data_IF_507629096041
#
_entry.id   IF_507629096041
#
_cell.length_a   1.000
_cell.length_b   1.000
_cell.length_c   1.000
_cell.angle_alpha   90.00
_cell.angle_beta   90.00
_cell.angle_gamma   90.00
#
_symmetry.space_group_name_H-M   'P 1'
#
loop_
_entity.id
_entity.type
_entity.pdbx_description
1 polymer ?
#
# COMPACT_ATOMS: atom_id res chain seq x y z
N UNK A 1 10.92 -15.90 11.52
CA UNK A 1 9.92 -14.92 13.11
C UNK A 1 9.41 -13.92 12.57
N UNK A 2 10.02 -12.84 11.80
CA UNK A 2 8.63 -11.56 11.75
C UNK A 2 7.91 -11.68 10.27
N UNK A 3 8.37 -12.20 9.77
CA UNK A 3 7.58 -12.27 8.42
C UNK A 3 6.79 -13.51 8.39
N UNK A 4 6.66 -14.52 9.19
CA UNK A 4 5.84 -15.85 9.58
C UNK A 4 4.78 -14.92 10.85
N UNK A 5 4.94 -13.89 11.41
CA UNK A 5 4.08 -13.43 12.14
C UNK A 5 3.16 -12.46 11.72
N UNK A 6 3.56 -11.99 10.16
CA UNK A 6 2.88 -11.01 9.60
C UNK A 6 2.16 -11.36 8.83
N UNK A 7 2.33 -13.00 8.53
CA UNK A 7 1.33 -13.90 6.96
C UNK A 7 2.27 -13.54 6.20
N UNK A 8 3.57 -13.06 5.95
CA UNK A 8 4.47 -13.09 4.80
C UNK A 8 5.82 -13.48 4.79
N UNK A 9 5.71 -15.17 4.67
CA UNK A 9 6.95 -15.99 5.40
C UNK A 9 8.01 -15.74 4.38
N UNK A 10 8.06 -14.82 3.46
CA UNK A 10 9.09 -14.27 2.48
C UNK A 10 9.58 -13.05 2.17
N UNK A 11 9.16 -12.36 3.20
CA UNK A 11 9.57 -11.22 4.17
C UNK A 11 10.78 -10.74 3.70
N UNK A 12 11.95 -12.14 4.13
CA UNK A 12 13.27 -11.80 4.42
C UNK A 12 13.89 -11.39 2.72
N UNK A 13 13.29 -12.36 1.71
CA UNK A 13 14.26 -12.12 0.33
C UNK A 13 13.16 -11.10 -0.01
N UNK A 14 12.20 -10.27 0.23
CA UNK A 14 11.67 -9.41 -0.20
C UNK A 14 12.13 -7.88 0.06
N UNK A 15 13.37 -7.74 1.51
CA UNK A 15 14.02 -7.23 1.72
C UNK A 15 14.94 -7.11 1.28
N UNK A 16 15.75 -8.46 0.85
CA UNK A 16 17.22 -8.51 0.45
C UNK A 16 16.85 -7.98 -0.79
N UNK A 17 15.86 -8.59 -1.57
CA UNK A 17 15.24 -8.15 -3.15
C UNK A 17 15.30 -6.16 -3.20
N UNK A 18 14.95 -5.88 -2.30
CA UNK A 18 14.50 -4.31 -2.06
C UNK A 18 15.74 -3.94 -2.15
N UNK A 19 16.54 -4.40 -1.08
CA UNK A 19 17.94 -3.84 -0.56
C UNK A 19 19.05 -3.38 -1.59
N UNK A 20 19.19 -4.75 -2.40
CA UNK A 20 19.49 -5.34 -3.30
C UNK A 20 18.94 -3.70 -4.82
N UNK A 21 18.30 -4.20 -5.32
CA UNK A 21 17.76 -2.83 -6.20
C UNK A 21 18.07 -1.16 -5.69
N UNK A 22 18.29 -1.08 -4.14
CA UNK A 22 18.93 0.96 -3.87
C UNK A 22 20.07 0.40 -3.78
N UNK A 23 20.86 -0.47 -3.40
CA UNK A 23 22.34 -0.51 -3.53
C UNK A 23 22.69 -0.84 -5.65
N UNK A 24 21.92 -1.45 -6.12
CA UNK A 24 22.29 -1.15 -7.49
C UNK A 24 21.92 -0.53 -8.42
N UNK A 25 21.50 0.92 -7.88
CA UNK A 25 20.40 1.46 -8.62
C UNK A 25 20.91 2.53 -10.11
N UNK A 26 22.54 2.07 -10.14
CA UNK A 26 23.06 2.61 -11.64
C UNK A 26 23.45 1.40 -12.36
N UNK A 27 22.89 0.16 -12.28
CA UNK A 27 23.51 -0.71 -12.98
C UNK A 27 22.09 -1.88 -13.20
N UNK A 28 21.44 -1.81 -14.45
CA UNK A 28 20.35 -1.58 -14.92
C UNK A 28 20.62 -3.78 -15.21
N UNK A 29 21.65 -4.02 -14.87
CA UNK A 29 21.16 -5.51 -15.52
C UNK A 29 20.76 -6.22 -13.87
N UNK A 30 19.47 -7.21 -14.60
CA UNK A 30 18.86 -8.26 -14.08
C UNK A 30 17.82 -7.98 -12.80
N UNK A 31 16.68 -7.61 -13.38
CA UNK A 31 15.19 -7.37 -12.37
C UNK A 31 14.80 -9.03 -12.82
N UNK A 32 15.46 -9.87 -12.83
CA UNK A 32 15.01 -11.31 -12.76
C UNK A 32 15.96 -12.47 -11.64
N UNK A 33 15.10 -12.51 -10.40
CA UNK A 33 15.76 -13.48 -9.29
C UNK A 33 17.07 -13.40 -8.99
N UNK A 34 17.24 -12.42 -7.42
CA UNK A 34 18.33 -12.09 -7.19
C UNK A 34 18.09 -13.53 -6.27
N UNK A 35 19.74 -14.27 -6.15
CA UNK A 35 19.67 -15.27 -5.96
C UNK A 35 19.74 -15.09 -4.31
N UNK A 36 19.45 -15.93 -3.53
CA UNK A 36 19.44 -15.31 -2.16
C UNK A 36 21.02 -15.33 -1.51
N UNK A 37 21.95 -15.74 -1.86
CA UNK A 37 23.50 -15.58 -2.00
C UNK A 37 23.80 -14.04 -2.22
N UNK A 38 23.50 -13.71 -3.07
CA UNK A 38 23.98 -12.10 -3.51
C UNK A 38 23.28 -10.96 -2.21
N UNK A 39 22.35 -11.51 -1.20
CA UNK A 39 21.67 -10.47 -0.73
C UNK A 39 22.81 -9.79 0.39
N UNK A 40 22.93 -8.52 0.32
CA UNK A 40 23.94 -7.73 1.25
C UNK A 40 23.86 -8.27 2.90
N UNK A 41 24.93 -9.48 2.89
CA UNK A 41 25.10 -9.54 4.21
C UNK A 41 23.86 -9.88 5.12
N UNK A 42 24.20 -10.62 6.60
CA UNK A 42 23.25 -10.86 7.31
C UNK A 42 22.39 -9.43 7.81
N UNK A 43 21.12 -9.47 7.59
CA UNK A 43 20.36 -8.42 8.49
C UNK A 43 20.77 -8.11 9.70
N UNK A 44 21.18 -6.60 10.34
CA UNK A 44 21.23 -6.09 11.10
C UNK A 44 19.64 -6.37 12.37
N UNK A 45 19.77 -5.39 13.33
CA UNK A 45 18.48 -5.05 14.00
C UNK A 45 17.51 -4.48 12.72
N UNK A 46 16.49 -4.81 12.71
CA UNK A 46 15.11 -4.52 12.01
C UNK A 46 14.06 -3.52 12.81
N UNK A 47 14.03 -2.02 12.99
CA UNK A 47 12.92 -1.62 13.75
C UNK A 47 12.02 -1.43 13.31
N UNK A 48 10.59 -1.73 13.33
CA UNK A 48 9.13 -1.88 13.31
C UNK A 48 8.64 -0.30 13.84
N UNK A 49 8.19 0.36 12.94
CA UNK A 49 7.18 1.48 13.29
C UNK A 49 5.83 1.43 13.19
N UNK A 50 4.99 1.11 14.29
CA UNK A 50 3.38 1.07 14.07
C UNK A 50 2.43 2.17 12.80
N UNK A 51 3.01 3.74 12.51
CA UNK A 51 2.88 4.03 11.78
C UNK A 51 3.99 5.23 11.10
N UNK A 52 3.28 5.67 9.92
CA UNK A 52 4.08 6.55 9.68
C UNK A 52 3.58 8.03 9.00
N UNK A 53 3.82 9.05 8.99
CA UNK A 53 3.80 10.30 8.31
C UNK A 53 3.72 10.39 7.23
N UNK A 54 2.71 10.77 6.33
CA UNK A 54 3.20 11.71 5.26
C UNK A 54 2.73 12.93 4.86
N UNK A 55 3.29 13.85 4.64
CA UNK A 55 3.26 15.28 4.69
C UNK A 55 3.25 15.72 3.31
N UNK A 56 2.30 16.44 2.49
CA UNK A 56 2.36 16.82 0.92
C UNK A 56 1.40 18.43 1.08
N UNK A 57 1.42 19.03 -0.20
CA UNK A 57 1.11 19.93 -0.63
C UNK A 57 -0.21 19.61 -1.38
N UNK A 58 -1.38 19.95 -0.92
CA UNK A 58 -2.62 20.01 -1.38
C UNK A 58 -2.52 20.95 -2.73
N UNK A 59 -3.02 20.80 -3.89
CA UNK A 59 -2.86 21.42 -4.74
C UNK A 59 -4.24 22.59 -4.93
N UNK A 60 -5.21 22.58 -4.26
CA UNK A 60 -5.84 23.07 -3.52
C UNK A 60 -6.47 23.86 -3.07
N UNK A 61 -5.01 24.11 -2.38
CA UNK A 61 -4.41 24.65 -1.18
C UNK A 61 -4.22 26.12 -1.92
N UNK A 62 -3.93 26.72 -3.00
CA UNK A 62 -4.27 27.83 -3.56
C UNK A 62 -4.82 28.69 -3.64
N UNK A 63 -6.14 29.20 -3.07
CA UNK A 63 -6.58 29.65 -2.25
C UNK A 63 -6.96 30.24 -1.01
N UNK A 64 -6.12 29.26 -0.33
CA UNK A 64 -5.70 29.76 1.03
C UNK A 64 -4.34 30.20 0.93
N UNK A 65 -4.10 31.39 1.50
CA UNK A 65 -2.82 32.39 0.74
C UNK A 65 -1.91 32.38 2.09
N UNK A 66 -1.69 30.73 2.09
CA UNK A 66 -0.31 30.22 2.62
C UNK A 66 0.01 28.75 3.11
N UNK A 67 1.00 28.48 2.08
CA UNK A 67 1.33 27.13 1.78
C UNK A 67 1.66 25.99 2.92
N UNK A 68 -0.16 25.64 3.11
CA UNK A 68 -0.48 24.91 4.47
C UNK A 68 -0.23 23.16 4.19
N UNK A 69 0.72 22.39 4.70
CA UNK A 69 1.82 21.20 4.30
C UNK A 69 0.16 20.72 5.28
N UNK A 70 -0.52 20.07 4.03
CA UNK A 70 -1.21 18.77 5.16
C UNK A 70 -0.65 17.27 5.29
N UNK A 71 -0.75 16.93 6.46
CA UNK A 71 -0.35 15.80 7.04
C UNK A 71 -1.24 14.85 7.14
N UNK A 72 -1.06 13.63 6.82
CA UNK A 72 -2.07 12.10 6.70
C UNK A 72 -0.93 10.93 7.71
N UNK A 73 -1.28 10.32 8.85
CA UNK A 73 -0.66 8.86 9.57
C UNK A 73 -1.13 7.89 8.54
N UNK A 74 -0.24 7.09 8.34
CA UNK A 74 -0.49 5.31 7.97
C UNK A 74 -0.23 4.75 8.82
N UNK A 75 -1.21 3.78 9.18
CA UNK A 75 -1.28 3.23 10.34
C UNK A 75 -0.95 1.25 9.48
N UNK A 76 -0.04 0.66 10.43
CA UNK A 76 0.34 -0.81 10.00
C UNK A 76 0.52 -1.29 11.52
N UNK A 77 -0.08 -0.79 12.63
CA UNK A 77 -0.26 -1.01 14.05
C UNK A 77 -0.91 -2.24 14.27
N UNK A 78 0.10 -3.42 14.70
CA UNK A 78 -0.58 -4.92 15.25
C UNK A 78 -1.79 -4.98 16.56
N UNK A 79 -1.51 -4.11 17.11
CA UNK A 79 -2.49 -4.25 17.97
C UNK A 79 -2.98 -2.22 18.70
N UNK A 80 -3.67 -2.17 17.97
CA UNK A 80 -4.76 -0.52 18.28
C UNK A 80 -5.07 -0.02 19.15
N UNK A 81 -4.87 0.68 20.03
CA UNK A 81 -5.33 0.69 21.86
C UNK A 81 -5.40 -0.41 22.53
N UNK A 82 -4.58 -1.19 22.49
CA UNK A 82 -4.98 -2.66 23.00
C UNK A 82 -6.27 -3.81 22.17
N UNK A 83 -6.59 -2.94 21.39
CA UNK A 83 -7.72 -4.04 20.63
C UNK A 83 -7.05 -4.52 19.46
N UNK A 84 -7.73 -5.05 18.16
CA UNK A 84 -7.43 -5.23 17.07
C UNK A 84 -6.05 -4.37 16.05
N UNK A 85 -5.61 -5.00 15.23
CA UNK A 85 -5.23 -4.62 14.17
C UNK A 85 -5.19 -3.47 13.76
N UNK A 86 -5.16 -2.11 13.24
CA UNK A 86 -4.94 -1.22 12.01
C UNK A 86 -4.17 -1.26 11.15
N UNK A 87 -4.36 -1.24 9.82
CA UNK A 87 -3.15 -1.45 8.95
C UNK A 87 -4.25 -0.57 7.74
N UNK A 88 -3.66 0.24 7.05
CA UNK A 88 -3.91 1.26 5.89
C UNK A 88 -4.05 1.15 5.17
N UNK A 89 -4.61 0.97 4.19
CA UNK A 89 -4.32 1.66 2.54
C UNK A 89 -3.68 2.70 2.12
N UNK A 90 -3.01 2.96 1.54
CA UNK A 90 -1.69 3.87 0.75
C UNK A 90 -2.03 3.87 -0.85
N UNK A 91 -1.72 4.97 -1.21
CA UNK A 91 -1.05 4.86 -2.56
C UNK A 91 0.12 4.81 -2.90
N UNK A 92 0.58 4.40 -3.77
CA UNK A 92 2.32 4.74 -4.28
C UNK A 92 2.08 4.91 -5.67
N UNK A 93 2.95 6.13 -5.28
CA UNK A 93 3.76 6.84 -6.27
C UNK A 93 4.40 6.06 -7.42
N UNK A 94 4.03 5.79 -8.57
CA UNK A 94 5.05 5.38 -9.88
C UNK A 94 5.89 5.99 -10.64
N UNK A 95 6.61 5.93 -10.49
CA UNK A 95 7.68 6.45 -11.36
C UNK A 95 7.24 7.22 -12.86
N UNK A 96 6.73 8.31 -13.12
CA UNK A 96 6.96 8.94 -14.49
C UNK A 96 5.03 8.83 -15.03
N UNK A 97 4.53 8.79 -14.42
CA UNK A 97 2.97 8.72 -14.32
C UNK A 97 2.03 9.41 -13.75
N UNK A 98 1.16 9.62 -14.39
CA UNK A 98 -0.03 11.20 -13.61
C UNK A 98 -1.13 10.89 -13.63
N UNK A 99 -1.94 10.94 -12.97
CA UNK A 99 -3.53 10.72 -12.61
C UNK A 99 -3.48 9.13 -11.82
N UNK A 100 -4.59 8.93 -12.05
CA UNK A 100 -4.95 7.57 -11.84
C UNK A 100 -3.90 6.08 -12.01
N UNK A 101 -3.50 6.13 -13.33
CA UNK A 101 -3.39 5.28 -14.25
C UNK A 101 -1.70 5.20 -13.38
N UNK A 102 -1.38 6.24 -13.16
CA UNK A 102 0.05 6.40 -12.24
C UNK A 102 0.37 6.29 -10.96
N UNK A 103 -0.70 5.54 -10.37
CA UNK A 103 -0.93 5.58 -8.83
C UNK A 103 -1.41 3.46 -8.88
N UNK A 104 -0.42 3.05 -7.59
CA UNK A 104 -1.07 1.56 -7.43
C UNK A 104 -1.62 1.99 -5.92
N UNK A 105 -2.76 1.59 -5.56
CA UNK A 105 -3.43 0.98 -4.39
C UNK A 105 -2.51 -0.06 -3.56
N UNK A 106 -2.03 0.13 -2.59
CA UNK A 106 -1.55 -0.86 -1.74
C UNK A 106 -1.97 -1.02 -0.38
N UNK A 107 -2.31 -2.02 0.13
CA UNK A 107 -2.32 -2.40 1.51
C UNK A 107 -0.96 -2.46 2.72
N UNK A 108 -0.69 -1.46 3.31
CA UNK A 108 0.26 -1.12 3.98
C UNK A 108 0.13 -2.64 5.39
N UNK A 109 0.97 -3.16 5.47
CA UNK A 109 0.80 -4.49 6.88
C UNK A 109 2.15 -4.53 7.31
N UNK A 110 3.19 -3.85 7.16
CA UNK A 110 4.33 -3.48 7.85
C UNK A 110 5.25 -2.03 7.75
N UNK A 111 5.57 -1.36 8.69
CA UNK A 111 6.43 0.16 8.38
C UNK A 111 7.94 0.00 9.15
N UNK A 112 9.04 -0.11 8.43
CA UNK A 112 10.32 0.23 8.75
C UNK A 112 11.03 0.91 7.88
N UNK A 113 11.91 1.43 7.35
CA UNK A 113 12.50 2.56 7.01
C UNK A 113 12.00 2.16 5.41
N UNK A 114 11.43 1.34 4.94
CA UNK A 114 10.13 0.71 3.91
C UNK A 114 9.17 0.23 4.47
N UNK A 115 8.21 0.05 3.20
CA UNK A 115 7.08 -0.26 3.82
C UNK A 115 6.77 -1.92 2.76
N UNK A 116 6.15 -2.86 3.93
CA UNK A 116 5.37 -3.87 3.66
C UNK A 116 4.32 -3.98 2.95
N UNK A 117 3.65 -3.99 1.82
CA UNK A 117 2.29 -3.57 1.37
C UNK A 117 2.06 -4.98 0.64
N UNK A 118 0.76 -5.43 1.04
CA UNK A 118 -0.19 -6.06 0.09
C UNK A 118 -0.58 -5.43 -1.22
N UNK A 119 0.08 -5.77 -2.56
CA UNK A 119 -0.33 -4.67 -3.72
C UNK A 119 -1.83 -5.25 -4.14
N UNK A 120 -2.49 -4.26 -4.64
CA UNK A 120 -3.73 -4.29 -5.46
C UNK A 120 -3.50 -3.67 -6.91
N UNK A 121 -3.99 -4.94 -7.73
CA UNK A 121 -4.24 -4.46 -9.28
C UNK A 121 -5.51 -3.91 -9.44
N UNK A 122 -5.03 -2.38 -10.01
CA UNK A 122 -6.10 -1.21 -10.96
C UNK A 122 -6.68 -2.00 -11.76
N UNK A 123 -7.88 -1.91 -12.38
CA UNK A 123 -8.62 -2.15 -13.47
C UNK A 123 -8.43 -1.76 -13.82
N UNK A 124 -8.28 -1.48 -15.66
CA UNK A 124 -8.31 -0.80 -16.88
C UNK A 124 -9.23 0.38 -17.12
N UNK A 125 -10.17 0.51 -16.55
CA UNK A 125 -10.97 1.41 -17.12
C UNK A 125 -12.17 1.75 -15.34
N UNK A 126 -12.41 2.78 -15.24
CA UNK A 126 -13.39 3.20 -13.90
C UNK A 126 -14.72 2.06 -14.62
N UNK A 127 -15.26 1.83 -13.32
CA UNK A 127 -16.56 1.45 -13.46
C UNK A 127 -17.33 1.98 -14.29
N UNK A 128 -18.35 1.81 -15.16
CA UNK A 128 -19.22 2.43 -15.92
C UNK A 128 -20.61 2.90 -15.53
N UNK A 129 -21.37 2.27 -13.56
CA UNK A 129 -22.16 2.69 -13.06
C UNK A 129 -21.73 3.68 -12.07
N UNK A 130 -20.60 3.83 -11.23
CA UNK A 130 -20.11 4.77 -10.16
C UNK A 130 -19.19 5.53 -10.89
N UNK A 131 -18.52 5.42 -11.84
CA UNK A 131 -17.07 5.88 -12.40
C UNK A 131 -15.41 5.85 -11.75
N UNK A 132 -15.54 4.90 -10.85
CA UNK A 132 -14.93 4.45 -9.92
C UNK A 132 -13.92 3.73 -10.14
N UNK A 133 -13.19 3.80 -9.85
CA UNK A 133 -11.38 2.77 -10.41
C UNK A 133 -12.23 1.38 -9.14
N UNK A 134 -12.04 0.54 -9.77
CA UNK A 134 -11.98 -0.80 -9.16
C UNK A 134 -10.76 -1.74 -9.12
N UNK A 135 -10.00 -1.97 -8.06
CA UNK A 135 -8.90 -2.42 -7.37
C UNK A 135 -8.72 -3.67 -7.06
N UNK A 136 -8.24 -4.95 -7.17
CA UNK A 136 -8.62 -6.22 -6.66
C UNK A 136 -7.14 -6.61 -6.24
N UNK A 137 -7.39 -7.16 -4.91
CA UNK A 137 -5.29 -7.57 -4.52
C UNK A 137 -5.30 -9.02 -5.18
N UNK A 138 -3.67 -7.90 -5.41
CA UNK A 138 -2.91 -9.40 -6.36
C UNK A 138 -2.63 -10.28 -6.15
N UNK A 139 -2.61 -11.65 -6.65
CA UNK A 139 -2.10 -12.72 -6.21
C UNK A 139 -1.17 -13.42 -7.07
N UNK A 140 -0.23 -14.09 -6.92
CA UNK A 140 0.70 -14.82 -7.57
C UNK A 140 -0.40 -16.40 -7.93
N UNK A 141 0.52 -17.03 -8.35
CA UNK A 141 0.06 -18.46 -9.33
C UNK A 141 -0.22 -19.59 -8.38
N UNK A 142 -0.02 -19.00 -7.22
CA UNK A 142 -0.15 -19.69 -6.29
C UNK A 142 -1.81 -19.19 -5.35
N UNK A 143 -2.27 -18.07 -6.07
CA UNK A 143 -3.58 -17.64 -5.12
C UNK A 143 -3.44 -17.00 -4.11
N UNK A 144 -1.94 -17.01 -3.47
CA UNK A 144 -1.48 -16.38 -2.40
C UNK A 144 -1.43 -14.40 -2.94
N UNK A 145 -1.15 -13.38 -1.61
CA UNK A 145 -1.66 -12.43 -2.20
C UNK A 145 0.16 -11.61 -2.21
N UNK A 146 0.00 -10.86 -3.26
CA UNK A 146 1.15 -10.80 -3.47
C UNK A 146 1.98 -9.02 -2.68
N UNK A 147 3.10 -9.66 -1.88
CA UNK A 147 3.67 -8.50 -1.21
C UNK A 147 4.45 -8.17 -1.43
N UNK A 148 5.14 -6.54 -1.09
CA UNK A 148 6.26 -5.99 -1.85
C UNK A 148 6.43 -4.92 -0.61
N UNK A 149 8.30 -4.64 -0.64
CA UNK A 149 8.68 -4.20 0.24
C UNK A 149 9.07 -2.71 -0.57
N UNK A 150 8.34 -1.76 -0.26
CA UNK A 150 8.57 -0.20 -0.83
C UNK A 150 8.69 0.81 -0.16
N UNK A 151 9.86 1.62 -1.21
CA UNK A 151 10.61 2.45 0.13
C UNK A 151 9.26 3.62 0.47
N UNK A 152 9.63 4.16 1.72
CA UNK A 152 8.66 4.60 2.57
C UNK A 152 8.24 6.18 2.23
N UNK A 153 8.98 6.90 1.08
CA UNK A 153 8.95 8.18 0.61
C UNK A 153 7.85 7.96 -1.32
N UNK A 154 8.14 7.15 -1.32
CA UNK A 154 7.01 6.52 -2.41
C UNK A 154 5.38 6.19 -2.23
N UNK A 155 5.41 6.14 -0.63
CA UNK A 155 3.83 6.57 -0.06
C UNK A 155 3.06 7.52 -0.09
N UNK A 156 2.11 7.93 -0.51
CA UNK A 156 2.09 9.25 -1.00
C UNK A 156 0.46 9.65 -0.09
N UNK A 157 -0.46 8.75 -0.02
CA UNK A 157 -1.57 9.40 1.38
C UNK A 157 -2.41 7.85 1.30
N UNK A 158 -3.27 7.93 2.80
CA UNK A 158 -4.00 6.83 2.96
C UNK A 158 -5.22 6.53 1.46
N UNK A 159 -5.36 5.28 0.93
CA UNK A 159 -6.47 5.16 0.03
C UNK A 159 -7.33 4.49 1.00
N UNK A 160 -8.54 5.25 0.45
CA UNK A 160 -9.97 4.79 1.26
C UNK A 160 -10.87 3.83 -0.04
N UNK A 161 -10.48 2.57 0.43
CA UNK A 161 -10.96 1.48 -0.29
C UNK A 161 -12.67 1.33 0.31
N UNK A 162 -13.52 1.48 -0.59
CA UNK A 162 -14.98 1.02 -0.04
C UNK A 162 -15.73 -0.35 -0.94
N UNK A 163 -15.53 -1.72 -0.28
CA UNK A 163 -15.83 -2.48 -0.59
C UNK A 163 -16.94 -2.76 -1.47
N UNK A 164 -16.69 -3.32 -2.96
CA UNK A 164 -17.58 -4.12 -3.58
C UNK A 164 -18.41 -5.05 -3.28
N UNK A 165 -19.79 -4.37 -3.46
CA UNK A 165 -20.26 -5.68 -2.53
C UNK A 165 -20.98 -6.19 -3.36
N UNK A 166 -21.31 -7.88 -3.19
CA UNK A 166 -21.16 -8.84 -3.83
C UNK A 166 -23.50 -9.14 -3.42
N UNK A 167 -23.78 -9.86 -4.17
CA UNK A 167 -24.91 -10.30 -4.19
C UNK A 167 -25.09 -11.02 -2.41
N UNK A 168 -24.60 -11.42 -1.55
CA UNK A 168 -24.29 -11.92 0.14
C UNK A 168 -24.35 -10.53 0.40
N UNK A 169 -25.11 -10.80 1.85
CA UNK A 169 -25.27 -9.82 3.32
C UNK A 169 -24.11 -9.83 3.76
N UNK A 170 -23.39 -8.63 4.40
CA UNK A 170 -22.57 -8.99 4.84
C UNK A 170 -22.50 -9.64 6.73
N UNK A 171 -21.91 -10.21 6.72
CA UNK A 171 -22.33 -10.86 8.11
C UNK A 171 -22.57 -9.72 9.22
N UNK A 172 -22.94 -10.10 10.32
CA UNK A 172 -23.01 -8.99 11.57
C UNK A 172 -21.67 -9.33 12.42
N UNK A 173 -21.15 -10.24 12.06
CA UNK A 173 -19.94 -10.30 12.97
C UNK A 173 -18.64 -10.19 12.71
N UNK A 174 -18.28 -9.16 11.16
CA UNK A 174 -17.66 -8.93 10.33
C UNK A 174 -17.19 -7.24 11.16
N UNK A 175 -15.69 -7.73 11.60
CA UNK A 175 -15.27 -6.65 12.16
C UNK A 175 -14.41 -5.35 11.76
N UNK A 176 -14.23 -4.74 11.50
CA UNK A 176 -13.36 -3.56 11.00
C UNK A 176 -12.53 -4.09 10.33
N UNK A 177 -11.41 -4.33 11.45
CA UNK A 177 -10.26 -4.87 10.82
C UNK A 177 -10.17 -6.02 10.47
N UNK A 178 -10.99 -6.84 9.61
CA UNK A 178 -10.77 -7.84 8.82
C UNK A 178 -11.67 -7.13 7.55
N UNK A 179 -11.95 -5.81 6.82
CA UNK A 179 -12.88 -5.47 5.97
C UNK A 179 -11.75 -5.57 5.35
N UNK A 180 -10.48 -5.39 4.95
CA UNK A 180 -9.51 -5.85 4.16
C UNK A 180 -9.71 -7.19 3.64
N UNK A 181 -9.58 -8.27 4.55
CA UNK A 181 -9.62 -9.68 4.19
C UNK A 181 -11.00 -10.06 3.50
N UNK A 182 -11.83 -9.29 3.97
CA UNK A 182 -13.27 -9.71 3.39
C UNK A 182 -14.26 -9.55 2.42
N UNK A 183 -13.47 -9.21 1.24
CA UNK A 183 -14.19 -8.46 0.09
C UNK A 183 -13.17 -9.19 -0.67
N UNK A 184 -13.31 -9.30 -1.94
CA UNK A 184 -12.15 -9.42 -3.15
C UNK A 184 -11.97 -8.24 -4.09
N UNK A 185 -12.79 -7.15 -4.01
CA UNK A 185 -12.69 -6.37 -4.35
C UNK A 185 -13.01 -4.63 -4.24
N UNK A 186 -12.19 -3.75 -3.99
CA UNK A 186 -12.44 -2.19 -3.76
C UNK A 186 -12.65 -1.12 -4.36
N UNK A 187 -13.86 -0.49 -4.80
CA UNK A 187 -13.69 0.95 -5.11
C UNK A 187 -13.01 1.48 -4.28
N UNK A 188 -11.65 2.69 -5.31
CA UNK A 188 -10.81 3.63 -4.96
C UNK A 188 -12.04 4.71 -4.78
N UNK A 189 -12.12 5.24 -3.68
CA UNK A 189 -12.80 6.43 -2.91
C UNK A 189 -12.31 8.20 -3.94
N UNK A 190 -12.09 8.22 -4.96
CA UNK A 190 -11.74 9.26 -4.88
C UNK A 190 -12.55 10.84 -4.27
N UNK A 191 -13.62 10.81 -4.05
CA UNK A 191 -14.70 11.64 -3.35
C UNK A 191 -14.62 12.01 -2.10
N UNK A 192 -14.07 10.86 -1.03
CA UNK A 192 -14.16 11.13 -0.06
C UNK A 192 -12.58 12.05 1.04
N UNK A 193 -12.25 12.41 -0.37
CA UNK A 193 -10.79 13.02 0.15
C UNK A 193 -10.49 14.10 -1.17
N UNK A 194 -10.93 14.88 -0.54
CA UNK A 194 -10.34 16.68 -2.12
C UNK A 194 -8.60 16.11 -2.96
N UNK A 195 -8.25 15.80 -1.93
CA UNK A 195 -7.07 15.20 -2.57
C UNK A 195 -6.80 14.25 -3.20
N UNK A 196 -7.40 12.99 -2.55
CA UNK A 196 -7.94 11.77 -3.94
C UNK A 196 -8.31 12.04 -5.16
N UNK A 197 -9.67 12.84 -4.93
CA UNK A 197 -10.02 13.65 -6.20
C UNK A 197 -9.08 14.23 -6.84
N UNK A 198 -8.23 14.38 -6.63
CA UNK A 198 -6.88 14.90 -8.02
C UNK A 198 -6.43 13.62 -8.48
N UNK A 199 -6.05 12.65 -7.45
CA UNK A 199 -4.76 12.06 -8.11
C UNK A 199 -6.05 10.34 -9.14
N UNK A 200 -6.80 10.68 -8.73
CA UNK A 200 -8.01 9.87 -9.58
C UNK A 200 -8.26 10.27 -10.66
N UNK A 201 -8.11 11.63 -11.33
CA UNK A 201 -8.42 12.08 -12.52
C UNK A 201 -7.31 11.81 -13.64
#
# INVERSE_FOLDING_TARGET
>A
ALGTAIGFPNLPILICSFLFKQLNLHNPCHILEVHPDECPGRFGYITVFPSAVATFCAPSDDYSGTTEMTQERICATPSWHGGAACYDGAFLKKKGAFGALGMQALEVGLLLLCACAVVSNLGDQPNPDMGLWVIEPAHDDNGSPIALVVHIHLLVWNAHLMPVFGSHFVPKSLHFFHSLDAFCSFFVNKYINHQATQLAY
#
